data_IF_496233212964
#
_entry.id   IF_496233212964
#
_cell.length_a   1.000
_cell.length_b   1.000
_cell.length_c   1.000
_cell.angle_alpha   90.00
_cell.angle_beta   90.00
_cell.angle_gamma   90.00
#
_symmetry.space_group_name_H-M   'P 1'
#
loop_
_entity.id
_entity.type
_entity.pdbx_description
1 polymer ?
#
# COMPACT_ATOMS: atom_id res chain seq x y z
N UNK A 1 -14.94 -7.28 6.61
CA UNK A 1 -13.17 -8.03 6.39
C UNK A 1 -11.60 -7.29 6.94
N UNK A 2 -11.67 -8.11 8.21
CA UNK A 2 -10.53 -7.81 8.88
C UNK A 2 -9.42 -7.82 7.72
N UNK A 3 -8.77 -6.95 7.25
CA UNK A 3 -7.10 -6.95 7.00
C UNK A 3 -6.55 -7.82 7.91
N UNK A 4 -5.76 -9.21 7.69
CA UNK A 4 -5.48 -10.11 8.29
C UNK A 4 -3.74 -8.90 9.14
N UNK A 5 -3.80 -8.34 9.60
CA UNK A 5 -3.19 -7.88 10.32
C UNK A 5 -1.65 -9.04 10.23
N UNK A 6 -0.48 -9.23 9.17
CA UNK A 6 0.54 -9.83 9.46
C UNK A 6 0.89 -10.22 10.76
N UNK A 7 0.74 -11.80 11.26
CA UNK A 7 1.36 -11.68 12.41
C UNK A 7 2.91 -11.82 12.32
N UNK A 8 3.26 -11.37 13.19
CA UNK A 8 4.95 -11.09 12.97
C UNK A 8 5.31 -13.23 12.41
N UNK A 9 5.63 -13.25 11.39
CA UNK A 9 5.94 -14.43 10.84
C UNK A 9 8.06 -14.72 11.86
N UNK A 10 7.27 -15.85 12.67
CA UNK A 10 8.99 -15.97 13.15
C UNK A 10 9.77 -16.39 12.34
N UNK A 11 9.69 -16.36 10.86
CA UNK A 11 10.12 -16.75 9.25
C UNK A 11 11.33 -15.88 9.30
N UNK A 12 11.01 -14.18 9.67
CA UNK A 12 12.04 -13.27 9.29
C UNK A 12 13.33 -13.08 9.60
N UNK A 13 14.21 -12.64 8.73
CA UNK A 13 15.73 -12.94 8.90
C UNK A 13 16.35 -12.04 10.17
N UNK A 14 16.82 -12.52 10.92
CA UNK A 14 17.23 -11.54 12.01
C UNK A 14 18.20 -10.46 11.51
N UNK A 15 18.69 -10.76 10.71
CA UNK A 15 19.26 -9.45 10.21
C UNK A 15 18.78 -8.46 8.76
N UNK A 16 17.40 -8.70 8.94
CA UNK A 16 16.90 -8.10 7.98
C UNK A 16 16.88 -8.18 6.11
N UNK A 17 16.11 -8.00 5.39
CA UNK A 17 16.23 -8.14 4.35
C UNK A 17 16.87 -7.76 3.53
N UNK A 18 17.65 -7.82 1.69
CA UNK A 18 18.32 -7.06 1.01
C UNK A 18 17.56 -6.37 0.57
N UNK A 19 17.78 -5.49 -0.56
CA UNK A 19 16.88 -4.40 -1.16
C UNK A 19 15.96 -5.31 -2.38
N UNK A 20 16.72 -6.34 -2.70
CA UNK A 20 16.37 -7.23 -3.77
C UNK A 20 14.98 -8.03 -3.23
N UNK A 21 15.09 -8.86 -2.31
CA UNK A 21 14.00 -9.54 -1.53
C UNK A 21 13.04 -8.57 -0.59
N UNK A 22 13.41 -7.25 -0.34
CA UNK A 22 12.47 -6.58 -0.11
C UNK A 22 11.69 -6.29 -1.07
N UNK A 23 12.11 -6.00 -2.22
CA UNK A 23 11.89 -5.80 -3.80
C UNK A 23 10.64 -6.72 -3.86
N UNK A 24 10.92 -7.88 -3.80
CA UNK A 24 9.87 -8.84 -4.41
C UNK A 24 8.74 -9.36 -3.11
N UNK A 25 9.30 -9.11 -1.94
CA UNK A 25 8.36 -8.85 -0.91
C UNK A 25 7.33 -8.38 -0.76
N UNK A 26 7.77 -6.88 -1.49
CA UNK A 26 6.55 -6.17 -1.34
C UNK A 26 6.01 -5.69 -2.57
N UNK A 27 6.11 -6.53 -3.79
CA UNK A 27 5.71 -6.05 -5.09
C UNK A 27 6.40 -5.27 -5.94
N UNK A 28 7.33 -4.43 -5.39
CA UNK A 28 7.82 -3.20 -5.67
C UNK A 28 9.26 -3.62 -6.35
N UNK A 29 9.56 -2.76 -7.45
CA UNK A 29 10.90 -3.13 -7.76
C UNK A 29 11.91 -2.16 -7.11
N UNK A 30 13.18 -2.61 -7.25
CA UNK A 30 14.46 -1.86 -6.56
C UNK A 30 14.40 -0.74 -6.83
N UNK A 31 14.00 -0.17 -8.00
CA UNK A 31 14.20 1.44 -8.40
C UNK A 31 12.94 2.41 -7.30
N UNK A 32 12.27 1.43 -7.69
CA UNK A 32 10.86 2.06 -6.85
C UNK A 32 11.30 2.34 -5.44
N UNK A 33 11.71 1.05 -4.63
CA UNK A 33 12.21 1.01 -3.31
C UNK A 33 13.22 2.38 -2.61
N UNK A 34 13.85 2.64 -3.96
CA UNK A 34 15.12 3.29 -4.15
C UNK A 34 14.72 4.54 -4.13
N UNK A 35 13.86 5.11 -4.86
CA UNK A 35 12.56 6.19 -5.01
C UNK A 35 12.37 6.78 -3.81
N UNK A 36 11.46 5.65 -2.95
CA UNK A 36 10.78 5.60 -1.40
C UNK A 36 11.75 6.30 -0.77
N UNK A 37 12.84 5.76 -0.63
CA UNK A 37 14.22 5.92 0.44
C UNK A 37 14.62 7.30 0.09
N UNK A 38 15.02 7.66 -1.68
CA UNK A 38 15.14 9.29 -1.58
C UNK A 38 14.55 10.22 -0.96
N UNK A 39 13.10 10.25 -1.26
CA UNK A 39 12.09 10.63 -1.06
C UNK A 39 11.88 10.51 0.43
N UNK A 40 12.20 10.80 1.37
CA UNK A 40 12.21 10.03 2.64
C UNK A 40 10.74 9.49 3.42
N UNK A 41 10.30 8.87 2.41
CA UNK A 41 9.24 7.90 2.49
C UNK A 41 9.19 6.77 3.66
N UNK A 42 10.36 6.40 3.62
CA UNK A 42 10.33 5.03 4.49
C UNK A 42 10.81 5.78 5.93
N UNK A 43 10.36 5.29 6.91
CA UNK A 43 10.32 6.09 8.49
C UNK A 43 11.52 5.92 8.90
N UNK A 44 12.41 4.92 9.05
CA UNK A 44 13.93 4.54 9.31
C UNK A 44 15.00 4.37 8.25
N UNK A 45 16.26 4.83 8.37
CA UNK A 45 17.20 4.87 7.31
C UNK A 45 17.33 2.92 7.53
N UNK A 46 17.16 2.24 6.41
CA UNK A 46 17.58 0.93 6.75
C UNK A 46 18.67 0.17 7.40
N UNK A 47 18.73 -0.36 8.22
CA UNK A 47 20.23 -1.12 8.68
C UNK A 47 21.00 -1.31 7.90
N UNK A 48 22.59 -1.18 8.32
CA UNK A 48 23.32 -1.60 6.98
C UNK A 48 24.13 -3.10 7.59
N UNK A 49 24.10 -4.15 6.61
CA UNK A 49 25.23 -5.19 6.94
C UNK A 49 26.51 -4.45 7.27
N UNK A 50 27.53 -5.59 7.89
CA UNK A 50 28.58 -5.48 8.27
C UNK A 50 29.42 -4.66 6.88
N UNK A 51 28.98 -5.12 5.28
CA UNK A 51 29.37 -5.19 4.17
C UNK A 51 29.31 -3.46 3.72
N UNK A 52 28.18 -2.90 4.42
CA UNK A 52 27.41 -1.46 4.05
C UNK A 52 26.40 -1.60 3.26
N UNK A 53 25.71 -2.74 3.14
CA UNK A 53 24.47 -3.45 2.19
C UNK A 53 23.31 -2.33 3.32
N UNK A 54 22.18 -1.93 2.45
CA UNK A 54 21.26 -1.84 3.23
C UNK A 54 20.16 -2.95 3.48
N UNK A 55 19.54 -3.42 5.23
CA UNK A 55 18.87 -4.36 5.37
C UNK A 55 17.45 -3.30 5.75
N UNK A 56 16.27 -4.33 5.76
CA UNK A 56 14.99 -4.01 5.90
C UNK A 56 14.32 -4.36 6.73
N UNK A 57 14.21 -4.43 7.54
CA UNK A 57 13.67 -4.76 8.61
C UNK A 57 11.89 -5.56 8.82
N UNK A 58 11.37 -5.97 9.95
CA UNK A 58 9.90 -5.93 9.54
C UNK A 58 9.18 -5.07 9.95
N UNK A 59 9.64 -4.05 10.43
CA UNK A 59 8.89 -3.01 10.77
C UNK A 59 8.68 -2.15 9.47
N UNK A 60 10.13 -2.41 8.82
CA UNK A 60 10.06 -1.52 7.50
C UNK A 60 9.33 -1.95 6.34
N UNK A 61 9.00 -3.51 6.69
CA UNK A 61 8.12 -4.02 5.29
C UNK A 61 6.77 -4.11 5.46
N UNK A 62 6.31 -4.05 6.95
CA UNK A 62 4.99 -3.72 7.41
C UNK A 62 4.43 -1.75 6.39
N UNK A 63 5.64 -1.06 6.95
CA UNK A 63 5.26 -0.27 6.67
C UNK A 63 5.09 0.29 5.24
N UNK A 64 6.19 0.00 4.36
CA UNK A 64 6.14 -0.32 2.57
C UNK A 64 5.01 -0.85 2.42
N UNK A 65 4.44 -1.93 3.06
CA UNK A 65 3.14 -2.65 2.58
C UNK A 65 1.89 -2.17 2.71
N UNK A 66 1.82 -0.68 3.81
CA UNK A 66 1.11 0.50 4.23
C UNK A 66 1.01 1.14 2.73
N UNK A 67 2.09 1.50 2.84
CA UNK A 67 2.76 2.86 1.35
C UNK A 67 1.79 2.35 -0.10
N UNK A 68 2.37 0.81 -0.57
CA UNK A 68 2.12 0.10 -1.37
C UNK A 68 0.26 0.19 -1.46
N UNK A 69 -0.29 -0.09 -0.20
CA UNK A 69 -2.07 -0.29 -0.23
C UNK A 69 -2.41 0.96 -0.82
N UNK A 70 -1.78 2.29 -0.13
CA UNK A 70 -2.49 3.33 -0.14
C UNK A 70 -2.41 3.91 -1.68
N UNK A 71 -1.25 3.74 -1.95
CA UNK A 71 -0.81 3.58 -3.08
C UNK A 71 -1.42 3.44 -4.39
N UNK A 72 -1.79 1.90 -4.07
CA UNK A 72 -2.49 0.85 -5.09
C UNK A 72 -4.02 1.44 -4.76
N UNK A 73 -4.33 1.60 -4.09
CA UNK A 73 -6.02 2.65 -3.64
C UNK A 73 -6.12 4.22 -4.79
N UNK A 74 -5.17 4.29 -4.95
CA UNK A 74 -5.01 5.91 -5.83
C UNK A 74 -4.58 7.12 -4.94
N UNK A 75 -4.30 6.77 -4.05
CA UNK A 75 -3.88 7.87 -3.06
C UNK A 75 -2.66 8.79 -3.45
N UNK A 76 -2.70 10.21 -3.93
CA UNK A 76 -2.01 10.82 -4.58
C UNK A 76 -0.54 10.79 -3.86
N UNK A 77 0.54 10.46 -4.80
CA UNK A 77 1.98 10.71 -3.79
C UNK A 77 2.28 11.69 -2.78
N UNK A 78 1.67 13.38 -3.50
CA UNK A 78 1.49 14.38 -2.30
C UNK A 78 0.95 13.64 -1.13
N UNK A 79 0.03 13.52 -1.23
CA UNK A 79 -1.23 13.17 -0.03
C UNK A 79 0.01 11.93 0.88
N UNK A 80 0.45 11.05 -0.01
CA UNK A 80 1.30 10.03 0.86
C UNK A 80 2.67 10.86 1.68
N UNK A 81 3.38 11.30 0.99
CA UNK A 81 4.14 12.50 1.39
C UNK A 81 3.79 13.11 2.91
N UNK A 82 2.59 14.14 2.87
CA UNK A 82 1.86 14.46 4.01
C UNK A 82 1.72 13.73 5.26
N UNK A 83 0.97 12.32 4.50
CA UNK A 83 0.82 11.42 5.89
C UNK A 83 1.99 11.16 6.63
N UNK A 84 3.03 10.65 5.51
CA UNK A 84 4.42 10.23 5.96
C UNK A 84 4.98 11.75 6.99
N UNK A 85 5.15 12.68 6.43
CA UNK A 85 5.96 13.84 7.43
C UNK A 85 4.62 13.94 8.44
N UNK A 86 3.43 13.45 8.98
CA UNK A 86 2.45 14.17 9.73
C UNK A 86 3.16 13.02 10.94
N UNK A 87 3.55 11.45 10.39
CA UNK A 87 3.59 10.58 11.07
C UNK A 87 4.95 10.63 11.94
N UNK A 88 6.16 11.22 11.20
CA UNK A 88 7.06 11.89 11.93
C UNK A 88 7.24 12.66 13.14
N UNK A 89 6.25 13.25 13.80
CA UNK A 89 5.84 14.12 14.67
C UNK A 89 5.05 13.72 15.12
N UNK A 90 4.83 13.88 16.72
CA UNK A 90 4.22 13.50 17.44
C UNK A 90 2.40 14.57 17.75
N UNK A 91 1.75 13.47 17.92
CA UNK A 91 0.50 14.36 18.35
C UNK A 91 -0.24 14.83 17.88
N UNK A 92 -0.47 14.31 16.46
CA UNK A 92 -0.62 14.37 15.04
C UNK A 92 -1.98 13.40 14.52
N UNK A 93 -2.51 12.84 15.43
CA UNK A 93 -3.22 11.16 15.14
C UNK A 93 -4.72 11.79 14.46
N UNK A 94 -5.44 12.85 14.57
CA UNK A 94 -6.17 13.58 13.92
C UNK A 94 -5.93 14.33 12.90
N UNK A 95 -4.83 14.14 12.35
CA UNK A 95 -4.46 14.55 10.82
C UNK A 95 -4.07 14.32 9.96
N UNK A 96 -4.00 12.76 10.92
CA UNK A 96 -3.43 11.66 9.76
C UNK A 96 -4.53 10.59 9.33
N UNK A 97 -5.60 10.61 10.45
CA UNK A 97 -6.82 10.34 10.65
C UNK A 97 -7.56 10.83 8.98
N UNK A 98 -7.54 12.44 9.39
CA UNK A 98 -8.06 13.17 8.48
C UNK A 98 -7.59 13.04 6.82
N UNK A 99 -6.42 12.39 6.77
CA UNK A 99 -6.00 12.04 5.39
C UNK A 99 -6.60 10.95 4.89
N UNK A 100 -6.73 9.60 5.58
CA UNK A 100 -7.13 8.45 5.91
C UNK A 100 -8.57 8.48 5.30
N UNK A 101 -9.48 9.28 5.99
CA UNK A 101 -10.70 9.51 6.18
C UNK A 101 -11.01 9.63 4.64
N UNK A 102 -10.66 11.18 4.36
CA UNK A 102 -10.58 11.76 2.71
C UNK A 102 -10.55 10.46 1.46
N UNK A 103 -9.33 10.12 1.70
CA UNK A 103 -8.58 8.78 0.91
C UNK A 103 -10.06 8.01 1.29
N UNK A 104 -10.45 7.28 2.72
CA UNK A 104 -11.59 6.22 1.82
C UNK A 104 -12.88 7.00 1.56
N UNK A 105 -13.15 8.15 1.59
CA UNK A 105 -14.20 8.58 0.13
C UNK A 105 -14.21 8.58 -0.89
N UNK A 106 -12.91 8.56 -1.04
CA UNK A 106 -12.68 8.42 -2.78
C UNK A 106 -12.69 7.02 -2.98
N UNK A 107 -12.65 5.95 -2.42
CA UNK A 107 -12.22 4.73 -2.79
C UNK A 107 -13.59 3.90 -2.58
N UNK A 108 -14.52 4.99 -1.83
CA UNK A 108 -15.94 4.47 -1.50
C UNK A 108 -16.61 4.75 -3.01
N UNK A 109 -16.50 6.62 -3.79
CA UNK A 109 -16.50 6.52 -4.84
C UNK A 109 -16.23 5.55 -6.13
N UNK A 110 -15.13 5.44 -6.02
CA UNK A 110 -14.87 4.44 -7.06
C UNK A 110 -15.03 2.98 -7.33
N UNK A 111 -15.57 2.65 -5.61
CA UNK A 111 -16.15 1.41 -5.38
C UNK A 111 -17.64 1.48 -5.97
N UNK A 112 -18.27 2.57 -5.91
CA UNK A 112 -19.91 2.63 -6.41
C UNK A 112 -19.48 3.16 -8.06
N UNK A 113 -18.96 3.42 -8.65
CA UNK A 113 -18.80 3.58 -9.96
C UNK A 113 -18.54 2.10 -10.23
N UNK A 114 -17.69 1.13 -9.82
CA UNK A 114 -17.04 0.35 -10.46
C UNK A 114 -18.28 -0.62 -10.30
N UNK A 115 -19.09 -0.49 -9.16
CA UNK A 115 -20.38 -1.38 -8.45
C UNK A 115 -21.55 -1.08 -10.14
N UNK A 116 -21.50 0.22 -10.54
CA UNK A 116 -22.29 0.23 -11.63
C UNK A 116 -22.27 0.22 -12.96
N UNK A 117 -20.46 0.16 -12.90
CA UNK A 117 -20.35 -0.67 -13.84
C UNK A 117 -20.50 -1.94 -14.48
N UNK A 118 -20.96 -2.95 -13.17
CA UNK A 118 -20.78 -4.39 -13.09
C UNK A 118 -22.15 -4.16 -13.60
N UNK A 119 -23.18 -3.83 -12.59
CA UNK A 119 -24.67 -3.72 -12.92
C UNK A 119 -24.88 -3.70 -14.31
N UNK A 120 -24.31 -2.67 -15.27
CA UNK A 120 -24.52 -2.68 -16.65
C UNK A 120 -24.13 -3.89 -17.21
N UNK A 121 -23.23 -4.06 -16.66
CA UNK A 121 -22.62 -5.36 -17.78
C UNK A 121 -23.36 -6.56 -17.61
N UNK A 122 -23.74 -6.71 -16.45
CA UNK A 122 -24.98 -7.87 -15.80
C UNK A 122 -26.16 -7.83 -16.63
N UNK A 123 -26.82 -6.60 -16.65
CA UNK A 123 -28.08 -6.08 -17.50
C UNK A 123 -28.02 -6.54 -19.11
N UNK A 124 -26.60 -6.20 -19.44
CA UNK A 124 -26.23 -6.98 -21.04
C UNK A 124 -25.80 -8.47 -21.01
N UNK A 125 -25.11 -9.14 -20.05
CA UNK A 125 -25.30 -10.12 -20.20
C UNK A 125 -27.03 -11.02 -20.26
N UNK A 126 -27.20 -10.46 -19.12
CA UNK A 126 -28.69 -11.13 -19.44
C UNK A 126 -29.62 -11.00 -19.97
N UNK A 127 -29.56 -9.89 -21.09
CA UNK A 127 -30.64 -9.23 -22.89
C UNK A 127 -29.58 -10.85 -23.43
N UNK A 128 -28.61 -11.03 -23.53
CA UNK A 128 -28.20 -12.54 -23.98
C UNK A 128 -28.32 -12.96 -24.38
N UNK A 129 -28.05 -13.46 -22.80
CA UNK A 129 -28.47 -14.96 -22.11
C UNK A 129 -30.33 -14.91 -22.94
N UNK A 130 -30.92 -14.19 -22.64
CA UNK A 130 -32.33 -14.33 -23.18
C UNK A 130 -32.36 -14.77 -24.64
N UNK A 131 -31.74 -14.11 -25.39
CA UNK A 131 -31.47 -14.33 -26.48
C UNK A 131 -30.72 -15.89 -27.17
N UNK A 132 -29.89 -16.24 -26.27
CA UNK A 132 -28.84 -17.56 -26.75
C UNK A 132 -29.99 -18.66 -25.94
N UNK A 133 -31.13 -18.41 -24.81
CA UNK A 133 -31.84 -19.67 -24.50
C UNK A 133 -33.64 -19.71 -24.99
N UNK A 134 -33.63 -19.04 -26.13
CA UNK A 134 -34.62 -19.19 -26.62
C UNK A 134 -34.96 -20.66 -27.34
#
# INVERSE_FOLDING_TARGET
MSVATAEPTTDFPAGGLTISAAAEASGLSVDTLRYYEREGLVLSKPDRSASGQRRYTEGDMRWIGSLVMLRKTGMPIRDVRAFVALYRQEGNEPERMGILTAHRERVLADLREVQGHLEAIERKIDFYKERINL
#
